data_IF_190013201530
#
_entry.id   IF_190013201530
#
_cell.length_a   1.000
_cell.length_b   1.000
_cell.length_c   1.000
_cell.angle_alpha   90.00
_cell.angle_beta   90.00
_cell.angle_gamma   90.00
#
_symmetry.space_group_name_H-M   'P 1'
#
loop_
_entity.id
_entity.type
_entity.pdbx_description
1 polymer ?
#
# COMPACT_ATOMS: atom_id res chain seq x y z
N UNK A 1 -22.80 1.84 27.32
CA UNK A 1 -23.12 2.77 26.56
C UNK A 1 -23.33 2.28 25.14
N UNK A 2 -24.76 2.30 24.91
CA UNK A 2 -25.78 1.97 23.72
C UNK A 2 -26.05 3.25 23.00
N UNK A 3 -25.12 3.83 22.08
CA UNK A 3 -25.91 4.96 20.96
C UNK A 3 -25.39 4.10 19.76
N UNK A 4 -26.79 3.59 19.07
CA UNK A 4 -26.84 3.93 17.94
C UNK A 4 -28.42 2.88 17.53
N UNK A 5 -29.17 3.87 18.07
CA UNK A 5 -30.54 4.04 17.29
C UNK A 5 -30.76 5.79 16.17
N UNK A 6 -30.98 5.35 15.48
CA UNK A 6 -31.49 6.31 14.07
C UNK A 6 -30.67 7.77 14.29
N UNK A 7 -29.84 8.11 13.50
CA UNK A 7 -29.62 9.61 12.63
C UNK A 7 -28.81 10.10 13.30
N UNK A 8 -27.90 9.56 14.67
CA UNK A 8 -26.82 10.54 15.24
C UNK A 8 -26.25 9.76 15.69
N UNK A 9 -25.04 9.41 14.65
CA UNK A 9 -23.34 8.62 15.45
C UNK A 9 -23.15 9.82 16.48
N UNK A 10 -23.11 9.32 18.01
CA UNK A 10 -22.89 10.61 18.81
C UNK A 10 -21.68 10.98 18.94
N UNK A 11 -20.49 10.84 18.03
CA UNK A 11 -19.19 10.98 18.06
C UNK A 11 -18.74 12.77 17.43
N UNK A 12 -19.64 12.60 16.21
CA UNK A 12 -19.06 14.43 15.64
C UNK A 12 -18.26 13.75 14.66
N UNK A 13 -17.28 12.77 14.70
CA UNK A 13 -16.63 12.24 13.45
C UNK A 13 -17.41 12.11 12.11
N UNK A 14 -16.84 12.61 11.16
CA UNK A 14 -16.72 11.60 9.47
C UNK A 14 -17.59 10.36 10.16
N UNK A 15 -18.53 10.12 9.08
CA UNK A 15 -19.46 8.89 9.20
C UNK A 15 -18.43 7.50 8.81
N UNK A 16 -18.34 7.18 9.94
CA UNK A 16 -17.68 5.82 9.27
C UNK A 16 -17.33 4.83 8.59
N UNK A 17 -18.64 4.78 7.87
CA UNK A 17 -19.46 4.13 6.45
C UNK A 17 -18.76 4.96 5.79
N UNK A 18 -18.74 6.21 5.41
CA UNK A 18 -18.62 7.34 4.47
C UNK A 18 -17.11 7.30 4.12
N UNK A 19 -16.02 7.19 5.32
CA UNK A 19 -15.09 7.47 5.68
C UNK A 19 -14.33 6.19 4.51
N UNK A 20 -14.92 4.74 4.63
CA UNK A 20 -14.40 3.68 4.55
C UNK A 20 -14.80 3.25 3.23
N UNK A 21 -16.06 3.88 2.89
CA UNK A 21 -16.61 3.64 1.28
C UNK A 21 -14.99 4.43 0.21
N UNK A 22 -15.37 5.77 0.70
CA UNK A 22 -14.03 6.39 0.35
C UNK A 22 -13.16 6.25 0.17
N UNK A 23 -12.06 5.29 1.11
CA UNK A 23 -11.13 4.13 1.12
C UNK A 23 -11.12 3.53 0.04
N UNK A 24 -12.30 2.88 0.20
CA UNK A 24 -12.39 2.09 -1.28
C UNK A 24 -11.93 2.62 -2.53
N UNK A 25 -12.76 3.57 -2.88
CA UNK A 25 -13.01 4.15 -3.78
C UNK A 25 -11.17 4.75 -4.42
N UNK A 26 -10.94 5.25 -3.12
CA UNK A 26 -9.33 5.97 -3.56
C UNK A 26 -8.76 4.73 -4.22
N UNK A 27 -8.52 3.32 -2.96
CA UNK A 27 -7.88 2.27 -3.40
C UNK A 27 -8.37 1.35 -4.83
N UNK A 28 -9.28 1.63 -5.24
CA UNK A 28 -10.05 1.36 -6.80
C UNK A 28 -8.61 2.36 -7.92
N UNK A 29 -9.29 3.25 -7.32
CA UNK A 29 -8.77 4.52 -8.48
C UNK A 29 -7.20 4.47 -8.34
N UNK A 30 -6.34 4.21 -7.58
CA UNK A 30 -5.64 4.71 -7.09
C UNK A 30 -4.66 3.10 -8.10
N UNK A 31 -5.53 1.87 -7.96
CA UNK A 31 -5.17 0.62 -9.12
C UNK A 31 -5.36 1.02 -10.38
N UNK A 32 -6.40 1.88 -10.31
CA UNK A 32 -6.57 1.47 -11.88
C UNK A 32 -5.41 2.48 -12.68
N UNK A 33 -5.11 3.99 -12.04
CA UNK A 33 -4.45 5.03 -12.34
C UNK A 33 -2.78 3.56 -12.68
N UNK A 34 -2.31 3.56 -11.27
CA UNK A 34 -0.96 2.45 -11.58
C UNK A 34 -0.98 1.27 -12.67
N UNK A 35 -2.59 0.91 -12.92
CA UNK A 35 -2.53 0.32 -14.03
C UNK A 35 -2.11 0.69 -15.31
N UNK A 36 -2.26 1.39 -15.65
CA UNK A 36 -2.18 2.14 -16.83
C UNK A 36 -0.59 2.94 -17.04
N UNK A 37 -0.28 3.60 -16.03
CA UNK A 37 1.45 3.84 -15.82
C UNK A 37 2.47 2.82 -15.89
N UNK A 38 1.53 1.77 -15.63
CA UNK A 38 2.59 0.62 -15.26
C UNK A 38 2.38 0.30 -17.04
N UNK A 39 1.31 -0.18 -17.84
CA UNK A 39 1.74 -0.05 -19.01
C UNK A 39 1.95 0.88 -20.09
N UNK A 40 2.04 1.86 -19.61
CA UNK A 40 2.57 3.40 -20.34
C UNK A 40 4.30 3.04 -20.11
N UNK A 41 4.56 2.76 -18.75
CA UNK A 41 6.11 2.80 -18.63
C UNK A 41 6.86 1.45 -19.88
N UNK A 42 6.07 0.27 -19.39
CA UNK A 42 6.15 -1.20 -20.19
C UNK A 42 5.90 -0.54 -21.83
N UNK A 43 4.99 -0.18 -22.29
CA UNK A 43 5.25 0.54 -23.77
C UNK A 43 6.49 1.48 -24.13
N UNK A 44 6.73 2.46 -23.63
CA UNK A 44 8.17 3.05 -23.70
C UNK A 44 9.19 2.47 -23.33
N UNK A 45 9.47 1.71 -22.61
CA UNK A 45 11.11 1.05 -22.95
C UNK A 45 10.63 -0.54 -23.66
N UNK A 46 9.57 -1.07 -23.96
CA UNK A 46 9.54 -2.16 -25.07
C UNK A 46 10.15 -1.48 -26.40
N UNK A 47 9.82 0.14 -26.58
CA UNK A 47 10.14 1.01 -27.81
C UNK A 47 11.89 1.29 -27.52
N UNK A 48 12.24 1.66 -26.14
CA UNK A 48 14.01 1.59 -25.44
C UNK A 48 14.69 0.84 -25.79
N UNK A 49 14.19 -0.65 -26.17
CA UNK A 49 14.77 -1.65 -25.85
C UNK A 49 15.28 -1.99 -24.56
N UNK A 50 15.03 -1.31 -23.26
CA UNK A 50 15.19 -1.42 -22.03
C UNK A 50 14.49 -2.59 -21.59
N UNK A 51 15.08 -3.63 -21.01
CA UNK A 51 14.94 -4.90 -20.57
C UNK A 51 14.05 -4.36 -19.30
N UNK A 52 13.34 -4.10 -18.93
CA UNK A 52 12.62 -3.71 -17.77
C UNK A 52 12.63 -5.62 -17.48
N UNK A 53 13.11 -5.96 -15.95
CA UNK A 53 12.84 -7.40 -15.59
C UNK A 53 11.39 -7.68 -15.51
N UNK A 54 11.30 -8.43 -16.02
CA UNK A 54 9.64 -9.32 -16.37
C UNK A 54 9.35 -9.57 -15.35
N UNK A 55 10.63 -10.09 -14.37
CA UNK A 55 10.09 -10.48 -12.92
C UNK A 55 8.61 -9.21 -12.28
N UNK A 56 9.18 -7.99 -12.39
CA UNK A 56 8.63 -6.78 -11.33
C UNK A 56 7.05 -6.71 -12.06
N UNK A 57 6.53 -7.14 -13.74
CA UNK A 57 5.49 -6.90 -13.87
C UNK A 57 4.54 -8.66 -13.60
N UNK A 58 4.89 -9.66 -13.27
CA UNK A 58 4.13 -10.72 -12.95
C UNK A 58 4.07 -10.64 -11.21
N UNK A 59 4.75 -9.78 -10.65
CA UNK A 59 4.47 -9.47 -9.11
C UNK A 59 3.47 -8.30 -9.34
N UNK A 60 3.52 -7.29 -9.74
CA UNK A 60 2.95 -5.81 -9.49
C UNK A 60 1.52 -6.19 -10.27
N UNK A 61 1.25 -6.53 -11.08
CA UNK A 61 -0.59 -6.72 -12.04
C UNK A 61 -0.99 -8.02 -11.15
N UNK A 62 -0.73 -8.82 -10.51
CA UNK A 62 -1.58 -9.37 -9.68
C UNK A 62 -1.92 -8.57 -8.35
N UNK A 63 -1.05 -8.18 -7.70
CA UNK A 63 -0.80 -7.36 -6.71
C UNK A 63 -1.95 -6.04 -6.42
N UNK A 64 -2.49 -5.74 -7.95
CA UNK A 64 -3.32 -4.72 -8.15
C UNK A 64 -4.55 -5.18 -8.18
N UNK A 65 -4.46 -6.61 -8.78
CA UNK A 65 -5.69 -6.84 -8.99
C UNK A 65 -6.09 -7.36 -7.50
N UNK A 66 -5.67 -7.98 -7.31
CA UNK A 66 -5.87 -7.98 -5.57
C UNK A 66 -6.44 -6.96 -4.73
N UNK A 67 -5.72 -6.04 -4.36
CA UNK A 67 -5.57 -4.43 -4.60
C UNK A 67 -7.40 -3.78 -4.69
N UNK A 68 -7.51 -4.55 -6.46
CA UNK A 68 -8.94 -3.96 -6.41
C UNK A 68 -10.35 -4.90 -6.04
N UNK A 69 -9.88 -6.15 -6.03
CA UNK A 69 -10.75 -6.85 -5.03
C UNK A 69 -10.93 -6.45 -3.85
N UNK A 70 -10.14 -6.43 -3.03
CA UNK A 70 -9.96 -5.80 -1.45
C UNK A 70 -11.11 -4.73 -1.65
N UNK A 71 -10.51 -3.50 -2.08
CA UNK A 71 -10.82 -2.22 -2.46
C UNK A 71 -12.44 -2.68 -2.65
N UNK A 72 -13.07 -3.50 -3.37
CA UNK A 72 -14.50 -4.20 -3.76
C UNK A 72 -14.72 -4.53 -3.14
N UNK A 73 -14.49 -5.80 -1.97
CA UNK A 73 -15.23 -5.98 -0.87
C UNK A 73 -15.31 -5.24 0.30
N UNK A 74 -14.11 -4.00 0.55
CA UNK A 74 -14.66 -2.88 1.48
C UNK A 74 -15.24 -2.20 1.40
N UNK A 75 -16.19 -1.74 0.01
CA UNK A 75 -17.35 -1.37 -0.21
C UNK A 75 -18.32 -1.68 0.16
N UNK A 76 -18.22 -3.13 -0.39
CA UNK A 76 -19.72 -3.84 -0.39
C UNK A 76 -19.99 -4.24 0.80
N UNK A 77 -18.96 -4.74 1.62
CA UNK A 77 -18.64 -5.05 3.12
C UNK A 77 -19.30 -3.36 4.17
N UNK A 78 -19.08 -2.35 3.65
CA UNK A 78 -19.41 -1.05 4.59
C UNK A 78 -20.71 -0.85 4.01
N UNK A 79 -21.54 -0.94 2.84
CA UNK A 79 -22.97 -0.50 2.37
C UNK A 79 -23.44 -2.02 2.97
N UNK A 80 -23.48 -3.05 2.76
CA UNK A 80 -24.00 -3.79 3.43
C UNK A 80 -23.71 -4.79 4.73
N UNK A 81 -22.97 -3.48 6.00
CA UNK A 81 -23.18 -3.51 6.69
C UNK A 81 -22.74 -4.89 7.41
N UNK A 82 -21.79 -5.67 6.33
CA UNK A 82 -21.13 -6.81 6.90
C UNK A 82 -19.74 -6.83 7.57
N UNK A 83 -19.72 -7.25 8.70
CA UNK A 83 -18.24 -7.01 8.94
C UNK A 83 -17.04 -7.86 8.74
N UNK A 84 -17.65 -8.93 8.37
CA UNK A 84 -16.87 -9.90 7.77
C UNK A 84 -15.85 -10.21 6.66
N UNK A 85 -16.64 -8.98 5.85
CA UNK A 85 -15.96 -8.36 4.72
C UNK A 85 -14.96 -7.16 4.45
N UNK A 86 -15.01 -6.80 5.63
CA UNK A 86 -13.60 -5.53 6.13
C UNK A 86 -12.23 -6.36 6.15
N UNK A 87 -12.51 -7.63 6.90
CA UNK A 87 -10.95 -7.86 7.00
C UNK A 87 -9.97 -8.38 6.04
N UNK A 88 -10.27 -8.83 5.29
CA UNK A 88 -9.58 -8.85 3.97
C UNK A 88 -8.50 -7.49 3.94
N UNK A 89 -9.49 -6.32 4.11
CA UNK A 89 -8.33 -5.06 3.93
C UNK A 89 -7.72 -4.76 5.67
N UNK A 90 -8.03 -5.51 6.42
CA UNK A 90 -7.29 -5.20 7.59
C UNK A 90 -5.96 -6.15 7.53
N UNK A 91 -5.94 -7.46 6.86
CA UNK A 91 -5.16 -8.00 6.83
C UNK A 91 -3.85 -7.23 5.64
N UNK A 92 -4.50 -7.14 4.65
CA UNK A 92 -3.79 -6.59 3.83
C UNK A 92 -2.95 -5.91 3.95
N UNK A 93 -3.66 -4.86 4.77
CA UNK A 93 -3.05 -3.18 5.16
C UNK A 93 -2.05 -3.40 6.43
N UNK A 94 -2.22 -4.59 7.12
CA UNK A 94 -1.24 -5.33 7.86
C UNK A 94 -0.09 -5.23 7.77
N UNK A 95 -0.21 -6.61 7.14
CA UNK A 95 0.80 -6.82 5.94
C UNK A 95 1.55 -5.80 5.28
N UNK A 96 1.09 -4.67 4.33
CA UNK A 96 1.73 -3.94 3.80
C UNK A 96 2.52 -2.72 5.00
N UNK A 97 1.70 -2.38 5.85
CA UNK A 97 2.38 -1.95 6.83
C UNK A 97 4.18 -2.92 7.31
N UNK A 98 3.68 -3.60 7.68
CA UNK A 98 4.93 -4.90 7.90
C UNK A 98 5.86 -5.24 6.78
N UNK A 99 5.75 -5.05 5.67
CA UNK A 99 6.24 -4.92 4.97
C UNK A 99 7.16 -2.69 4.48
N UNK A 100 6.44 -2.50 4.90
CA UNK A 100 7.21 -1.15 4.91
C UNK A 100 7.68 -0.79 5.34
N UNK A 101 7.48 -1.08 7.18
CA UNK A 101 8.70 -0.97 8.19
C UNK A 101 9.90 -1.99 8.02
N UNK A 102 9.79 -3.11 7.30
CA UNK A 102 10.99 -4.12 6.48
C UNK A 102 12.11 -3.48 5.59
N UNK A 103 11.28 -2.77 4.66
CA UNK A 103 12.13 -1.77 3.74
C UNK A 103 12.74 -0.44 4.70
N UNK A 104 11.96 0.20 5.25
CA UNK A 104 11.89 1.09 6.08
C UNK A 104 13.93 0.84 7.20
N UNK A 105 13.75 -0.27 7.56
CA UNK A 105 14.63 -0.94 8.75
C UNK A 105 15.86 -1.10 7.71
N UNK A 106 15.74 -1.82 6.19
CA UNK A 106 16.51 -1.84 5.23
C UNK A 106 17.04 -0.93 4.57
N UNK A 107 16.38 0.34 4.29
CA UNK A 107 16.86 1.68 3.99
C UNK A 107 17.74 1.95 5.56
N UNK A 108 17.25 2.17 6.32
CA UNK A 108 18.08 2.63 7.73
C UNK A 108 19.60 2.00 7.65
N UNK A 109 19.59 0.68 7.91
CA UNK A 109 21.10 -0.48 7.68
C UNK A 109 21.77 0.35 6.65
N UNK A 110 21.37 0.31 5.29
CA UNK A 110 21.81 0.89 4.36
C UNK A 110 22.73 2.41 4.91
N UNK A 111 21.57 2.87 5.17
CA UNK A 111 22.47 4.48 5.53
C UNK A 111 23.24 4.22 6.15
N UNK A 112 23.71 3.54 7.64
CA UNK A 112 24.21 2.81 8.71
C UNK A 112 25.59 1.97 8.09
N UNK A 113 25.34 1.34 7.59
CA UNK A 113 26.83 0.75 6.76
C UNK A 113 27.11 0.64 5.21
N UNK A 114 27.14 1.92 5.19
CA UNK A 114 27.79 2.27 3.32
C UNK A 114 28.99 1.29 3.10
N UNK A 115 29.88 0.96 3.67
CA UNK A 115 31.36 0.56 3.13
C UNK A 115 30.57 -1.02 3.11
N UNK A 116 30.10 -1.27 3.15
CA UNK A 116 29.99 -2.79 2.52
C UNK A 116 29.25 -2.72 1.75
N UNK A 117 27.99 -2.23 1.40
CA UNK A 117 27.06 -2.14 0.29
C UNK A 117 27.88 -1.21 -0.92
N UNK A 118 28.54 -0.14 -0.66
CA UNK A 118 29.25 0.29 -1.73
C UNK A 118 29.97 -0.86 -2.48
N UNK A 119 30.85 -1.38 -2.03
CA UNK A 119 31.14 -2.70 -2.81
C UNK A 119 30.53 -3.62 -3.97
N UNK A 120 29.56 -4.02 -2.98
CA UNK A 120 28.76 -4.82 -3.72
C UNK A 120 27.73 -4.19 -4.95
N UNK A 121 27.43 -3.10 -4.43
CA UNK A 121 26.36 -2.31 -5.14
C UNK A 121 27.40 -1.54 -6.51
N UNK A 122 28.42 -1.34 -6.83
CA UNK A 122 29.28 -0.76 -7.45
C UNK A 122 29.69 -2.41 -8.13
N UNK A 123 30.36 -3.91 -7.60
CA UNK A 123 29.86 -4.81 -8.55
C UNK A 123 28.96 -4.86 -9.58
N UNK A 124 27.68 -4.83 -8.52
CA UNK A 124 26.58 -4.87 -9.35
C UNK A 124 26.69 -3.83 -10.72
N UNK A 125 26.19 -2.70 -10.43
CA UNK A 125 26.11 -1.18 -11.12
C UNK A 125 27.61 -1.59 -12.25
N UNK A 126 29.01 -1.90 -12.13
CA UNK A 126 29.90 -2.05 -12.69
C UNK A 126 29.87 -3.08 -13.72
N UNK A 127 29.27 -4.16 -13.50
CA UNK A 127 28.89 -5.53 -14.25
C UNK A 127 27.72 -5.00 -15.09
N UNK A 128 26.70 -4.30 -15.09
CA UNK A 128 25.68 -3.65 -15.64
C UNK A 128 26.12 -2.71 -16.71
N UNK A 129 27.21 -2.11 -16.16
CA UNK A 129 27.83 -0.78 -16.95
C UNK A 129 29.06 -0.80 -17.83
N UNK A 130 29.49 -2.11 -17.66
CA UNK A 130 30.86 -2.65 -18.23
C UNK A 130 30.24 -3.44 -19.52
N UNK A 131 28.62 -3.39 -19.31
CA UNK A 131 27.93 -4.40 -20.90
C UNK A 131 27.73 -2.92 -21.74
N UNK A 132 27.46 -1.71 -21.03
CA UNK A 132 27.00 -0.37 -21.66
C UNK A 132 28.18 0.56 -22.06
N UNK A 133 29.12 0.85 -21.47
CA UNK A 133 30.41 1.45 -21.37
C UNK A 133 31.31 1.41 -22.28
N UNK A 134 31.56 0.26 -22.48
CA UNK A 134 32.23 0.43 -23.45
C UNK A 134 31.87 1.09 -24.88
N UNK A 135 31.52 1.49 -24.67
CA UNK A 135 30.85 2.99 -25.79
C UNK A 135 30.77 4.22 -25.71
N UNK A 136 31.08 4.52 -24.30
CA UNK A 136 31.25 5.64 -23.80
C UNK A 136 32.03 5.96 -22.78
N UNK A 137 33.24 6.08 -23.18
CA UNK A 137 35.02 6.65 -22.03
C UNK A 137 34.40 8.17 -22.09
N UNK A 138 34.63 8.10 -20.52
CA UNK A 138 35.24 9.07 -19.80
C UNK A 138 35.16 10.71 -19.78
N UNK A 139 33.68 11.02 -18.95
CA UNK A 139 33.43 11.78 -18.48
C UNK A 139 33.25 11.79 -16.98
N UNK A 140 34.13 12.11 -15.75
CA UNK A 140 34.22 12.20 -15.09
C UNK A 140 32.99 12.76 -14.54
N UNK A 141 32.12 14.21 -14.81
CA UNK A 141 31.34 14.58 -14.48
C UNK A 141 29.97 14.39 -14.23
N UNK A 142 30.02 13.26 -15.34
CA UNK A 142 28.85 12.06 -15.21
C UNK A 142 28.79 10.97 -13.72
N UNK A 143 29.72 10.52 -13.63
CA UNK A 143 29.80 9.62 -12.20
C UNK A 143 29.63 10.72 -10.66
N UNK A 144 29.87 11.76 -10.33
CA UNK A 144 29.22 12.61 -9.29
C UNK A 144 28.12 13.04 -9.45
N UNK A 145 27.47 13.07 -10.93
CA UNK A 145 25.85 13.55 -10.91
C UNK A 145 25.09 12.18 -10.26
N UNK A 146 25.51 11.03 -11.23
CA UNK A 146 24.43 9.69 -10.69
C UNK A 146 25.10 9.83 -9.41
N UNK A 147 26.15 9.30 -8.31
CA UNK A 147 26.26 9.60 -7.05
C UNK A 147 24.93 10.51 -6.29
N UNK A 148 25.08 11.83 -6.50
CA UNK A 148 24.37 13.03 -6.04
C UNK A 148 22.65 12.23 -6.30
N UNK A 149 22.13 12.00 -7.44
CA UNK A 149 21.03 11.62 -7.85
C UNK A 149 20.51 10.44 -6.92
N UNK A 150 21.46 9.08 -6.92
CA UNK A 150 21.46 8.16 -5.91
C UNK A 150 20.72 8.71 -4.69
N UNK A 151 21.76 9.38 -4.21
CA UNK A 151 21.26 9.83 -2.50
C UNK A 151 20.21 10.35 -2.72
N UNK A 152 19.87 11.73 -3.64
CA UNK A 152 18.39 11.68 -3.42
C UNK A 152 17.03 11.21 -3.78
N UNK A 153 17.60 9.94 -4.75
CA UNK A 153 17.00 9.02 -5.15
C UNK A 153 16.21 8.27 -3.56
N UNK A 154 17.36 7.69 -2.95
CA UNK A 154 17.30 7.16 -1.31
C UNK A 154 16.37 8.05 -0.23
N UNK A 155 16.93 9.29 -0.03
CA UNK A 155 15.73 10.13 0.63
C UNK A 155 14.41 10.59 0.40
N UNK A 156 14.18 10.54 -0.99
CA UNK A 156 12.88 10.49 -1.53
C UNK A 156 12.25 9.39 -1.05
N UNK A 157 12.82 8.27 -1.37
CA UNK A 157 12.48 6.92 -1.33
C UNK A 157 11.94 6.87 0.55
N UNK A 158 13.11 7.12 1.55
CA UNK A 158 12.79 6.95 2.38
C UNK A 158 11.21 7.68 2.99
N UNK A 159 11.47 9.06 2.47
CA UNK A 159 10.03 9.62 3.15
C UNK A 159 8.87 9.26 2.47
N UNK A 160 9.00 8.94 0.91
CA UNK A 160 7.97 8.18 0.79
C UNK A 160 6.99 6.67 1.92
N UNK A 161 8.06 5.80 1.80
CA UNK A 161 7.96 5.21 2.81
C UNK A 161 7.41 5.40 4.21
N UNK A 162 7.95 6.61 4.63
CA UNK A 162 7.51 6.54 6.23
C UNK A 162 5.84 7.45 5.94
N UNK A 163 5.70 8.43 4.99
CA UNK A 163 4.50 8.91 4.54
C UNK A 163 3.24 7.77 4.45
N UNK A 164 4.15 6.31 3.47
CA UNK A 164 2.73 5.34 3.49
C UNK A 164 2.45 4.47 4.59
N UNK A 165 3.27 4.16 5.76
CA UNK A 165 3.54 3.91 6.62
C UNK A 165 2.15 4.59 7.54
N UNK A 166 2.48 6.08 7.40
CA UNK A 166 1.83 7.07 8.20
C UNK A 166 0.30 6.99 7.72
N UNK A 167 -0.31 7.07 6.70
CA UNK A 167 -1.23 6.55 6.04
C UNK A 167 -1.78 5.68 5.92
N UNK A 168 -1.08 4.41 5.90
CA UNK A 168 -1.46 3.01 6.29
C UNK A 168 -2.38 2.76 7.48
N UNK A 169 -1.23 3.50 8.31
CA UNK A 169 -2.00 3.36 10.25
C UNK A 169 -3.25 4.27 10.26
N UNK A 170 -2.96 5.49 9.54
CA UNK A 170 -4.73 6.22 9.60
C UNK A 170 -6.18 5.40 8.84
N UNK A 171 -5.23 4.65 7.75
CA UNK A 171 -6.59 4.05 7.10
C UNK A 171 -6.59 2.53 8.03
N UNK A 172 -6.06 1.11 8.40
CA UNK A 172 -6.23 0.80 9.27
C UNK A 172 -7.33 1.33 10.68
N UNK A 173 -6.83 2.49 10.97
CA UNK A 173 -7.47 2.66 12.47
C UNK A 173 -9.07 2.87 12.09
N UNK A 174 -8.80 3.54 10.99
CA UNK A 174 -10.82 3.74 10.31
C UNK A 174 -11.47 2.97 10.05
N UNK A 175 -11.27 1.97 9.07
CA UNK A 175 -11.67 0.26 8.93
C UNK A 175 -11.75 -0.52 10.13
N UNK A 176 -10.74 -0.35 11.04
CA UNK A 176 -11.22 -1.49 12.29
C UNK A 176 -11.91 -0.51 13.29
N UNK A 177 -12.07 0.54 13.21
CA UNK A 177 -13.38 0.98 13.82
C UNK A 177 -14.38 1.18 13.21
N UNK A 178 -14.98 1.15 11.98
CA UNK A 178 -15.66 0.71 11.16
C UNK A 178 -16.34 -1.12 11.60
N UNK A 179 -15.25 -1.63 11.44
CA UNK A 179 -15.15 -3.41 11.93
C UNK A 179 -16.16 -3.61 13.29
N UNK A 180 -15.51 -2.85 14.26
CA UNK A 180 -15.83 -3.16 15.25
C UNK A 180 -17.25 -2.20 15.89
N UNK A 181 -17.70 -1.11 15.15
CA UNK A 181 -19.11 -0.75 15.49
C UNK A 181 -19.97 -1.80 14.91
N UNK A 182 -19.65 -2.08 13.45
CA UNK A 182 -20.81 -3.51 12.71
C UNK A 182 -20.95 -4.42 13.27
N UNK A 183 -19.56 -4.66 14.37
CA UNK A 183 -19.55 -6.43 15.02
C UNK A 183 -20.59 -6.19 16.24
N UNK A 184 -20.52 -4.95 16.98
CA UNK A 184 -21.26 -4.45 18.26
C UNK A 184 -22.72 -4.68 17.70
N UNK A 185 -23.44 -3.62 16.65
CA UNK A 185 -24.56 -4.16 16.18
C UNK A 185 -24.75 -5.35 15.95
N UNK A 186 -24.68 -5.97 14.94
CA UNK A 186 -24.64 -7.55 14.61
C UNK A 186 -24.69 -8.48 16.02
N UNK A 187 -23.71 -8.56 17.33
CA UNK A 187 -24.32 -9.08 18.42
C UNK A 187 -25.25 -8.57 19.03
N UNK A 188 -25.98 -7.20 19.13
CA UNK A 188 -26.83 -6.92 19.83
C UNK A 188 -28.35 -7.62 19.12
N UNK A 189 -28.67 -7.83 17.86
CA UNK A 189 -29.66 -8.30 17.31
C UNK A 189 -29.81 -9.71 17.19
N UNK A 190 -28.85 -11.00 17.48
CA UNK A 190 -28.54 -11.60 17.93
C UNK A 190 -29.01 -12.33 19.45
N UNK A 191 -29.15 -11.10 20.42
CA UNK A 191 -28.98 -10.97 22.16
C UNK A 191 -30.62 -10.75 21.62
N UNK A 192 -30.91 -9.73 20.92
CA UNK A 192 -32.78 -9.31 21.24
C UNK A 192 -33.55 -10.58 20.48
N UNK A 193 -33.25 -11.28 19.34
CA UNK A 193 -33.74 -12.22 19.25
C UNK A 193 -34.06 -13.38 19.93
N UNK A 194 -32.87 -14.09 20.65
CA UNK A 194 -33.12 -15.28 21.64
C UNK A 194 -33.46 -14.70 22.98
N UNK A 195 -33.67 -13.26 22.91
CA UNK A 195 -34.71 -12.56 24.26
C UNK A 195 -36.19 -12.98 23.88
N UNK A 196 -36.68 -12.54 22.75
CA UNK A 196 -38.01 -13.09 21.61
C UNK A 196 -38.43 -14.58 22.17
N UNK A 197 -37.55 -15.41 21.55
CA UNK A 197 -37.65 -16.64 21.29
C UNK A 197 -37.91 -17.31 22.59
N UNK A 198 -37.35 -16.80 23.80
CA UNK A 198 -37.47 -17.19 25.32
C UNK A 198 -38.67 -16.75 25.45
N UNK A 199 -39.63 -15.47 25.49
CA UNK A 199 -40.88 -15.10 25.75
C UNK A 199 -42.08 -15.74 25.47
N UNK A 200 -41.86 -16.64 23.83
CA UNK A 200 -42.92 -17.23 23.01
C UNK A 200 -43.19 -18.56 23.49
#
# INVERSE_FOLDING_TARGET
MVCCREDHCCCGCMHVKTGTVTIGLLMIAGTALGTVLLFGVHYLTSEANLQIPVYAYYIIVPTYLVSTLVGSLLIIGALNEKPLMLVPFIVLKAAEIIQAIVILGGLIYFCVNPGEYEQQYYDLILSQMEQRMMDRLSEPEIEEMAVIAAKVGLISLGIVVMLSIAIGCWLLNVVVKCYKCLKNVDRGDEAESVQMLHKA
#
